data_IF_527428791299
#
_entry.id   IF_527428791299
#
_cell.length_a   1.000
_cell.length_b   1.000
_cell.length_c   1.000
_cell.angle_alpha   90.00
_cell.angle_beta   90.00
_cell.angle_gamma   90.00
#
_symmetry.space_group_name_H-M   'P 1'
#
loop_
_entity.id
_entity.type
_entity.pdbx_description
1 polymer ?
#
# COMPACT_ATOMS: atom_id res chain seq x y z
N UNK A 1 0.78 23.07 66.88
CA UNK A 1 0.48 23.66 65.52
C UNK A 1 0.53 25.33 64.97
N UNK A 2 1.49 25.41 64.24
CA UNK A 2 2.03 24.93 63.31
C UNK A 2 3.30 24.75 62.48
N UNK A 3 3.62 24.30 62.12
CA UNK A 3 5.11 23.71 61.45
C UNK A 3 5.15 24.51 60.53
N UNK A 4 6.38 25.49 60.34
CA UNK A 4 6.69 25.99 59.61
C UNK A 4 7.81 25.06 58.42
N UNK A 5 7.21 25.30 57.08
CA UNK A 5 8.01 24.79 55.79
C UNK A 5 8.33 25.52 55.03
N UNK A 6 9.50 25.89 55.18
CA UNK A 6 10.23 26.89 53.99
C UNK A 6 10.76 26.33 52.81
N UNK A 7 10.20 25.86 51.96
CA UNK A 7 10.06 25.73 50.72
C UNK A 7 10.53 27.14 49.60
N UNK A 8 11.92 27.38 50.26
CA UNK A 8 12.45 28.30 49.33
C UNK A 8 13.20 27.67 48.13
N UNK A 9 12.13 27.42 47.05
CA UNK A 9 13.03 27.88 45.69
C UNK A 9 12.40 28.34 44.49
N UNK A 10 13.15 29.14 43.72
CA UNK A 10 13.34 30.60 43.59
C UNK A 10 13.06 30.36 41.83
N UNK A 11 11.68 29.40 41.67
CA UNK A 11 10.90 29.67 40.44
C UNK A 11 10.54 31.02 40.69
N UNK A 12 10.96 31.99 39.14
CA UNK A 12 10.45 33.03 39.20
C UNK A 12 9.16 32.47 38.58
N UNK A 13 8.12 34.19 39.11
CA UNK A 13 6.92 34.22 38.72
C UNK A 13 6.33 33.96 37.29
N UNK A 14 6.01 32.54 36.48
CA UNK A 14 6.21 31.90 35.39
C UNK A 14 4.92 32.88 35.26
N UNK A 15 5.27 33.71 34.06
CA UNK A 15 4.52 34.99 33.46
C UNK A 15 3.41 33.46 32.59
N UNK A 16 2.06 34.11 33.12
CA UNK A 16 0.68 33.27 32.19
C UNK A 16 1.51 33.62 30.25
N UNK A 17 1.83 33.98 29.78
CA UNK A 17 2.37 33.79 29.25
C UNK A 17 3.52 32.64 28.49
N UNK A 18 4.43 32.45 29.60
CA UNK A 18 5.46 31.75 29.52
C UNK A 18 4.80 30.21 29.38
N UNK A 19 3.99 30.01 30.22
CA UNK A 19 2.68 28.80 30.49
C UNK A 19 1.91 28.47 29.18
N UNK A 20 1.45 29.38 28.55
CA UNK A 20 0.85 29.34 27.32
C UNK A 20 1.71 29.19 26.39
N UNK A 21 2.43 29.20 25.84
CA UNK A 21 3.60 29.12 24.77
C UNK A 21 4.53 27.68 25.08
N UNK A 22 4.60 27.39 26.53
CA UNK A 22 4.80 26.18 26.84
C UNK A 22 4.08 25.04 26.42
N UNK A 23 2.72 25.23 26.49
CA UNK A 23 2.12 24.25 26.04
C UNK A 23 1.54 24.10 24.47
N UNK A 24 1.59 25.54 23.68
CA UNK A 24 1.64 25.43 22.71
C UNK A 24 2.83 24.91 22.18
N UNK A 25 4.37 25.13 22.58
CA UNK A 25 5.43 24.40 22.33
C UNK A 25 4.84 22.50 22.15
N UNK A 26 4.57 22.26 22.50
CA UNK A 26 4.08 20.65 23.43
C UNK A 26 3.40 20.42 22.57
N UNK A 27 1.93 20.94 22.04
CA UNK A 27 1.04 20.26 21.04
C UNK A 27 2.04 20.57 19.49
N UNK A 28 2.64 21.59 19.41
CA UNK A 28 3.47 21.63 18.32
C UNK A 28 4.33 20.40 18.04
N UNK A 29 5.18 19.55 19.13
CA UNK A 29 5.97 18.95 19.04
C UNK A 29 5.07 17.41 19.17
N UNK A 30 4.21 17.64 19.26
CA UNK A 30 3.19 15.95 19.00
C UNK A 30 2.37 16.11 17.46
N UNK A 31 2.04 17.25 17.06
CA UNK A 31 2.21 17.87 15.69
C UNK A 31 2.95 17.47 14.68
N UNK A 32 3.89 17.93 15.06
CA UNK A 32 5.11 17.57 14.20
C UNK A 32 5.91 16.60 13.92
N UNK A 33 5.43 15.14 15.21
CA UNK A 33 5.77 14.00 15.47
C UNK A 33 4.84 13.12 14.68
N UNK A 34 3.38 13.48 14.82
CA UNK A 34 2.62 13.06 13.91
C UNK A 34 2.20 13.35 12.47
N UNK A 35 3.26 14.32 11.99
CA UNK A 35 2.91 14.53 10.72
C UNK A 35 4.47 13.83 10.38
N UNK A 36 5.37 14.01 10.77
CA UNK A 36 6.50 13.05 10.28
C UNK A 36 6.00 11.28 10.73
N UNK A 37 5.05 10.91 11.61
CA UNK A 37 5.05 9.40 11.28
C UNK A 37 3.85 9.50 10.28
N UNK A 38 3.15 10.25 10.10
CA UNK A 38 2.07 10.24 8.57
C UNK A 38 3.15 9.71 7.68
N UNK A 39 3.99 10.97 7.27
CA UNK A 39 5.14 10.96 6.05
C UNK A 39 6.57 9.69 6.32
N UNK A 40 6.62 8.82 7.27
CA UNK A 40 6.72 7.49 7.26
C UNK A 40 6.23 6.55 6.99
N UNK A 41 4.48 6.48 7.34
CA UNK A 41 4.17 5.10 7.46
C UNK A 41 2.84 5.31 6.47
N UNK A 42 2.56 6.26 5.63
CA UNK A 42 1.78 6.76 4.35
C UNK A 42 3.28 6.60 3.23
N UNK A 43 3.57 5.54 2.41
CA UNK A 43 4.49 5.77 1.12
C UNK A 43 3.33 6.59 0.38
N UNK A 44 4.13 7.29 0.00
CA UNK A 44 3.98 8.05 -1.19
C UNK A 44 3.34 7.76 -2.17
N UNK A 45 1.70 7.44 -2.65
CA UNK A 45 1.34 7.39 -3.68
C UNK A 45 -0.04 7.86 -3.66
N UNK A 46 0.23 8.64 -4.90
CA UNK A 46 -1.08 9.13 -5.16
C UNK A 46 -2.22 8.06 -6.23
N UNK A 47 -2.03 6.82 -5.55
CA UNK A 47 -2.68 5.92 -6.00
C UNK A 47 -3.39 5.34 -5.02
N UNK A 48 -3.89 6.24 -3.58
CA UNK A 48 -4.51 5.29 -2.15
C UNK A 48 -6.23 5.20 -2.85
N UNK A 49 -6.62 6.10 -3.92
CA UNK A 49 -7.93 5.63 -4.69
C UNK A 49 -7.79 4.30 -5.03
N UNK A 50 -6.68 3.89 -6.09
CA UNK A 50 -5.75 3.24 -6.99
C UNK A 50 -6.26 1.95 -5.68
N UNK A 51 -5.58 2.13 -4.66
CA UNK A 51 -5.30 0.42 -3.98
C UNK A 51 -6.56 0.55 -2.97
N UNK A 52 -7.69 1.15 -2.54
CA UNK A 52 -8.92 0.92 -2.27
C UNK A 52 -9.94 -0.15 -3.28
N UNK A 53 -9.58 0.99 -4.80
CA UNK A 53 -10.09 0.18 -5.90
C UNK A 53 -9.78 -1.26 -6.04
N UNK A 54 -8.24 -1.26 -6.76
CA UNK A 54 -7.95 -2.75 -6.28
C UNK A 54 -7.93 -3.94 -5.46
N UNK A 55 -8.17 -3.36 -3.79
CA UNK A 55 -8.69 -4.19 -3.09
C UNK A 55 -10.25 -4.77 -3.09
N UNK A 56 -11.15 -3.46 -3.14
CA UNK A 56 -12.33 -4.26 -3.58
C UNK A 56 -12.79 -4.40 -5.04
N UNK A 57 -11.96 -4.62 -5.42
CA UNK A 57 -11.69 -5.20 -7.32
C UNK A 57 -11.14 -6.84 -6.78
N UNK A 58 -10.76 -7.34 -5.74
CA UNK A 58 -10.43 -8.37 -5.63
C UNK A 58 -11.52 -9.35 -4.99
N UNK A 59 -12.69 -8.07 -4.69
CA UNK A 59 -13.95 -8.98 -3.86
C UNK A 59 -15.25 -8.88 -5.26
N UNK A 60 -14.91 -8.22 -6.39
CA UNK A 60 -15.67 -8.30 -7.16
C UNK A 60 -16.04 -9.77 -8.17
N UNK A 61 -17.10 -10.41 -7.72
CA UNK A 61 -17.11 -11.90 -8.51
C UNK A 61 -17.03 -11.92 -9.41
N UNK A 62 -15.55 -12.88 -9.76
CA UNK A 62 -15.22 -13.37 -11.36
C UNK A 62 -16.68 -14.70 -11.30
N UNK A 63 -17.68 -14.53 -11.25
CA UNK A 63 -19.22 -14.91 -11.17
C UNK A 63 -19.18 -15.19 -13.30
N UNK A 64 -19.53 -16.31 -13.83
CA UNK A 64 -19.59 -16.30 -14.97
C UNK A 64 -18.70 -16.85 -16.35
N UNK A 65 -17.34 -16.82 -15.72
CA UNK A 65 -16.38 -18.05 -16.81
C UNK A 65 -16.51 -19.12 -16.32
N UNK A 66 -16.77 -20.36 -17.21
CA UNK A 66 -17.14 -21.57 -17.04
C UNK A 66 -15.28 -22.12 -16.83
N UNK A 67 -14.47 -20.97 -17.75
CA UNK A 67 -13.07 -21.66 -17.74
C UNK A 67 -11.95 -21.86 -16.90
N UNK A 68 -12.02 -22.81 -16.40
CA UNK A 68 -11.23 -22.99 -14.89
C UNK A 68 -9.75 -22.03 -14.99
N UNK A 69 -8.90 -22.27 -16.80
CA UNK A 69 -7.66 -22.28 -16.81
C UNK A 69 -7.58 -20.65 -16.70
N UNK A 70 -9.13 -20.25 -17.73
CA UNK A 70 -9.17 -18.49 -17.74
C UNK A 70 -9.06 -18.10 -15.84
N UNK A 71 -9.85 -18.44 -15.28
CA UNK A 71 -10.04 -18.35 -14.18
C UNK A 71 -9.06 -17.83 -13.31
N UNK A 72 -8.00 -19.10 -13.32
CA UNK A 72 -6.72 -18.90 -12.69
C UNK A 72 -5.77 -18.42 -13.60
N UNK A 73 -6.10 -17.79 -14.57
CA UNK A 73 -4.67 -17.12 -15.47
C UNK A 73 -5.38 -15.60 -14.80
N UNK A 74 -6.35 -15.13 -14.82
CA UNK A 74 -7.13 -13.69 -14.26
C UNK A 74 -7.19 -13.36 -12.77
N UNK A 75 -6.84 -14.71 -11.98
CA UNK A 75 -6.15 -14.41 -10.34
C UNK A 75 -4.90 -14.42 -10.30
N UNK A 76 -3.82 -15.65 -11.43
CA UNK A 76 -2.60 -14.99 -10.87
C UNK A 76 -1.81 -13.68 -10.88
N UNK A 77 -2.30 -12.82 -12.21
CA UNK A 77 -2.35 -11.23 -12.63
C UNK A 77 -3.28 -10.38 -11.20
N UNK A 78 -4.47 -11.15 -10.64
CA UNK A 78 -4.95 -10.07 -9.64
C UNK A 78 -5.82 -9.36 -10.52
N UNK A 79 -6.10 -9.82 -11.85
CA UNK A 79 -7.35 -9.03 -12.56
C UNK A 79 -8.67 -9.86 -12.84
N UNK A 80 -9.68 -8.86 -12.94
CA UNK A 80 -11.13 -9.10 -13.33
C UNK A 80 -11.65 -8.99 -14.56
N UNK A 81 -12.66 -10.26 -14.98
CA UNK A 81 -13.19 -10.11 -16.66
C UNK A 81 -13.45 -8.95 -16.84
N UNK A 82 -13.55 -7.75 -16.11
CA UNK A 82 -13.98 -6.28 -16.26
C UNK A 82 -12.72 -5.47 -16.98
N UNK A 83 -12.05 -6.15 -16.48
CA UNK A 83 -10.54 -4.94 -16.94
C UNK A 83 -10.13 -4.94 -18.65
N UNK A 84 -9.04 -4.29 -18.95
CA UNK A 84 -8.73 -4.01 -20.15
C UNK A 84 -6.99 -4.59 -20.34
N UNK A 85 -7.12 -4.65 -21.69
CA UNK A 85 -6.02 -5.41 -22.08
C UNK A 85 -4.64 -4.74 -21.71
N UNK A 86 -4.41 -2.96 -21.76
CA UNK A 86 -3.51 -2.40 -21.33
C UNK A 86 -3.19 -3.00 -19.43
N UNK A 87 -4.38 -2.99 -18.85
CA UNK A 87 -4.35 -3.22 -17.54
C UNK A 87 -3.26 -4.95 -17.30
N UNK A 88 -4.25 -6.24 -18.18
CA UNK A 88 -3.38 -7.22 -18.21
C UNK A 88 -1.63 -6.91 -18.66
N UNK A 89 -1.65 -6.24 -19.86
CA UNK A 89 -0.23 -6.46 -20.07
C UNK A 89 0.93 -5.55 -19.04
N UNK A 90 0.76 -4.29 -18.46
CA UNK A 90 1.02 -3.54 -17.15
C UNK A 90 1.20 -4.65 -15.98
N UNK A 91 0.59 -5.55 -15.50
CA UNK A 91 0.51 -6.57 -14.53
C UNK A 91 1.21 -7.76 -15.22
N UNK A 92 1.27 -8.02 -16.32
CA UNK A 92 2.36 -8.99 -17.03
C UNK A 92 3.83 -9.15 -16.99
N UNK A 93 4.04 -7.36 -17.12
CA UNK A 93 5.32 -6.60 -16.99
C UNK A 93 6.01 -6.91 -15.43
N UNK A 94 5.29 -6.61 -14.58
CA UNK A 94 5.71 -5.97 -13.59
C UNK A 94 5.97 -7.67 -12.44
N UNK A 95 4.68 -8.59 -12.81
CA UNK A 95 5.38 -10.05 -12.60
C UNK A 95 6.29 -10.48 -13.10
N UNK A 96 6.67 -10.35 -14.64
CA UNK A 96 8.01 -10.62 -15.45
C UNK A 96 9.15 -10.39 -14.71
N UNK A 97 8.85 -8.60 -14.85
CA UNK A 97 9.78 -8.07 -13.87
C UNK A 97 10.65 -8.49 -12.16
N UNK A 98 9.51 -8.78 -11.48
CA UNK A 98 9.54 -9.26 -10.14
C UNK A 98 10.08 -10.75 -9.84
N UNK A 99 10.02 -11.56 -10.93
CA UNK A 99 10.58 -12.79 -11.45
C UNK A 99 11.75 -12.99 -11.54
N UNK A 100 12.26 -12.09 -12.81
CA UNK A 100 13.43 -11.89 -12.71
C UNK A 100 15.01 -11.13 -11.75
N UNK A 101 14.19 -10.35 -10.85
CA UNK A 101 14.27 -9.71 -10.09
C UNK A 101 14.60 -10.71 -8.87
N UNK A 102 14.08 -11.46 -8.48
CA UNK A 102 14.03 -12.54 -7.82
C UNK A 102 15.31 -13.19 -7.08
N UNK A 103 15.76 -14.03 -5.84
CA UNK A 103 16.64 -14.88 -5.56
C UNK A 103 16.38 -16.06 -6.17
N UNK A 104 15.52 -16.90 -6.99
CA UNK A 104 15.25 -17.80 -7.36
C UNK A 104 16.25 -18.73 -8.10
N UNK A 105 16.48 -19.59 -7.77
CA UNK A 105 16.99 -20.39 -9.04
C UNK A 105 17.29 -20.44 -10.79
N UNK A 106 18.52 -20.50 -11.30
CA UNK A 106 17.60 -20.53 -12.64
C UNK A 106 16.60 -21.28 -13.10
N UNK A 107 16.47 -22.27 -13.08
CA UNK A 107 15.81 -23.10 -13.26
C UNK A 107 14.17 -23.10 -13.03
N UNK A 108 14.48 -22.48 -11.82
CA UNK A 108 12.52 -22.13 -11.51
C UNK A 108 12.33 -20.92 -11.89
N UNK A 109 13.22 -20.01 -12.50
CA UNK A 109 12.94 -18.48 -12.47
C UNK A 109 12.06 -18.95 -14.26
N UNK A 110 12.93 -19.60 -15.02
CA UNK A 110 12.45 -19.96 -16.61
C UNK A 110 11.27 -20.96 -16.31
N UNK A 111 11.04 -21.79 -15.76
CA UNK A 111 9.42 -22.67 -15.43
C UNK A 111 9.07 -21.54 -14.84
N UNK A 112 8.98 -20.75 -14.03
CA UNK A 112 7.71 -19.60 -13.73
C UNK A 112 7.61 -18.90 -14.90
N UNK A 113 8.39 -18.11 -15.19
CA UNK A 113 8.20 -17.08 -16.78
C UNK A 113 8.03 -17.66 -17.54
N UNK A 114 7.62 -19.67 -17.99
CA UNK A 114 6.71 -20.25 -18.59
C UNK A 114 5.44 -19.95 -18.71
N UNK A 115 5.57 -20.38 -17.15
CA UNK A 115 3.75 -20.41 -16.82
C UNK A 115 3.32 -19.23 -16.76
N UNK A 116 3.94 -17.99 -16.33
CA UNK A 116 3.19 -16.41 -17.00
C UNK A 116 2.83 -16.21 -18.06
N UNK A 117 3.69 -16.52 -18.61
CA UNK A 117 3.86 -16.21 -20.62
C UNK A 117 2.28 -16.96 -20.98
N UNK A 118 2.21 -18.35 -20.74
CA UNK A 118 1.05 -19.11 -20.91
C UNK A 118 0.06 -18.10 -20.74
N UNK A 119 -0.11 -18.34 -19.16
CA UNK A 119 -0.94 -17.57 -18.24
C UNK A 119 -1.37 -16.21 -19.09
N UNK A 120 -0.35 -15.33 -19.64
CA UNK A 120 -0.93 -13.92 -19.96
C UNK A 120 -1.53 -14.32 -21.37
N UNK A 121 -1.05 -15.51 -22.11
CA UNK A 121 -1.39 -15.94 -23.49
C UNK A 121 -3.02 -16.06 -23.78
N UNK A 122 -4.04 -17.06 -22.53
CA UNK A 122 -4.82 -16.84 -21.99
C UNK A 122 -5.85 -15.71 -22.10
N UNK A 123 -5.10 -14.71 -21.35
CA UNK A 123 -5.78 -13.50 -20.95
C UNK A 123 -5.78 -13.08 -22.07
N UNK A 124 -4.47 -12.60 -22.60
CA UNK A 124 -4.68 -11.66 -24.24
C UNK A 124 -5.99 -11.93 -25.17
N UNK A 125 -5.79 -13.49 -24.90
CA UNK A 125 -7.12 -14.08 -26.21
C UNK A 125 -8.45 -13.56 -25.79
N UNK A 126 -8.83 -13.63 -24.30
CA UNK A 126 -9.71 -13.18 -23.90
C UNK A 126 -10.16 -11.64 -23.82
N UNK A 127 -8.92 -10.82 -23.76
CA UNK A 127 -9.80 -9.17 -23.89
C UNK A 127 -9.63 -9.03 -25.03
N UNK A 128 -8.43 -9.91 -26.08
CA UNK A 128 -8.80 -9.25 -27.65
C UNK A 128 -9.93 -9.64 -27.95
N UNK A 129 -10.43 -10.90 -27.61
CA UNK A 129 -12.05 -11.35 -28.28
C UNK A 129 -13.12 -10.29 -27.73
N UNK A 130 -12.90 -9.78 -26.73
CA UNK A 130 -13.79 -8.88 -26.08
C UNK A 130 -13.86 -7.01 -26.22
N UNK A 131 -12.71 -6.59 -27.00
CA UNK A 131 -12.42 -5.29 -27.81
C UNK A 131 -13.38 -4.97 -29.16
#
# INVERSE_FOLDING_TARGET
MDFEFYYYFPIPPISWVFLVLRIGAIILIFYTLYVLLRFFTEPESETNVGRRREFQKRRGAIGGIDNEELLRALKTFGLTPSDNYWDASYRYYNLRKAILASNLPAEEKESKLQEIDKMFEIVSDYYSKKG
#
